data_IF_975186323736
#
_entry.id   IF_975186323736
#
_cell.length_a   1.000
_cell.length_b   1.000
_cell.length_c   1.000
_cell.angle_alpha   90.00
_cell.angle_beta   90.00
_cell.angle_gamma   90.00
#
_symmetry.space_group_name_H-M   'P 1'
#
loop_
_entity.id
_entity.type
_entity.pdbx_description
1 polymer ?
#
# COMPACT_ATOMS: atom_id res chain seq x y z
N UNK A 1 6.20 -17.76 -17.03
CA UNK A 1 5.46 -19.00 -17.00
C UNK A 1 5.31 -19.66 -15.63
N UNK A 2 3.99 -19.28 -14.81
CA UNK A 2 4.37 -19.43 -13.22
C UNK A 2 4.54 -21.30 -13.24
N UNK A 3 5.48 -21.10 -12.57
CA UNK A 3 6.13 -22.08 -12.45
C UNK A 3 7.09 -22.90 -11.18
N UNK A 4 6.69 -22.40 -9.74
CA UNK A 4 7.60 -22.48 -9.10
C UNK A 4 7.57 -23.15 -8.02
N UNK A 5 8.88 -23.89 -7.40
CA UNK A 5 8.63 -25.64 -6.50
C UNK A 5 8.17 -24.78 -5.29
N UNK A 6 6.71 -25.96 -4.78
CA UNK A 6 5.88 -25.44 -3.39
C UNK A 6 4.75 -24.67 -4.05
N UNK A 7 4.63 -24.27 -4.83
CA UNK A 7 3.38 -23.65 -5.42
C UNK A 7 1.95 -25.53 -4.96
N UNK A 8 1.06 -24.49 -4.15
CA UNK A 8 -0.23 -25.05 -3.71
C UNK A 8 -1.25 -24.52 -4.12
N UNK A 9 -2.14 -25.77 -5.11
CA UNK A 9 -3.30 -25.32 -5.28
C UNK A 9 -4.42 -24.47 -4.39
N UNK A 10 -4.90 -23.74 -4.52
CA UNK A 10 -6.38 -23.24 -3.54
C UNK A 10 -7.35 -23.93 -4.36
N UNK A 11 -8.24 -24.50 -3.23
CA UNK A 11 -9.00 -25.39 -3.66
C UNK A 11 -11.02 -24.73 -3.65
N UNK A 12 -10.17 -23.62 -5.16
CA UNK A 12 -11.58 -23.13 -6.09
C UNK A 12 -12.01 -23.08 -7.16
N UNK A 13 -12.81 -22.42 -7.57
CA UNK A 13 -13.02 -22.83 -8.74
C UNK A 13 -12.22 -21.89 -10.04
N UNK A 14 -11.54 -21.59 -9.47
CA UNK A 14 -10.11 -20.43 -10.31
C UNK A 14 -8.86 -21.20 -10.08
N UNK A 15 -7.84 -20.94 -11.04
CA UNK A 15 -6.60 -21.25 -11.63
C UNK A 15 -6.25 -20.24 -10.53
N UNK A 16 -6.14 -20.87 -9.04
CA UNK A 16 -5.48 -19.76 -7.89
C UNK A 16 -4.63 -20.87 -7.37
N UNK A 17 -3.39 -20.77 -7.30
CA UNK A 17 -2.06 -21.01 -6.44
C UNK A 17 -2.12 -20.10 -4.66
N UNK A 18 -1.12 -20.69 -3.97
CA UNK A 18 -0.89 -20.19 -3.07
C UNK A 18 1.32 -20.79 -3.09
N UNK A 19 1.73 -19.74 -2.44
CA UNK A 19 3.25 -19.66 -2.59
C UNK A 19 3.92 -19.35 -1.12
N UNK A 20 4.38 -19.80 -0.56
CA UNK A 20 5.49 -19.31 0.53
C UNK A 20 6.56 -18.87 -0.05
N UNK A 21 7.29 -17.53 0.39
CA UNK A 21 8.49 -17.12 -0.66
C UNK A 21 9.24 -16.65 0.60
N UNK A 22 10.71 -16.81 0.50
CA UNK A 22 11.43 -15.71 1.57
C UNK A 22 11.71 -14.44 0.49
N UNK A 23 12.36 -13.58 0.96
CA UNK A 23 12.44 -12.28 0.70
C UNK A 23 13.10 -11.72 -0.90
N UNK A 24 14.04 -13.13 -1.01
CA UNK A 24 14.48 -12.83 -2.33
C UNK A 24 13.57 -13.28 -3.44
N UNK A 25 13.15 -14.47 -3.53
CA UNK A 25 12.24 -15.18 -4.43
C UNK A 25 10.75 -14.54 -4.06
N UNK A 26 10.13 -13.73 -3.15
CA UNK A 26 9.16 -12.85 -3.19
C UNK A 26 9.51 -11.67 -4.58
N UNK A 27 10.67 -10.83 -4.42
CA UNK A 27 11.01 -9.97 -5.84
C UNK A 27 11.39 -10.98 -6.70
N UNK A 28 11.52 -11.73 -6.88
CA UNK A 28 12.10 -12.49 -8.23
C UNK A 28 10.57 -12.91 -9.19
N UNK A 29 9.52 -13.69 -8.15
CA UNK A 29 7.72 -14.06 -8.49
C UNK A 29 7.18 -12.85 -8.77
N UNK A 30 7.29 -11.37 -8.29
CA UNK A 30 7.03 -9.93 -8.53
C UNK A 30 7.71 -9.89 -9.89
N UNK A 31 9.01 -9.77 -10.50
CA UNK A 31 9.43 -9.45 -11.45
C UNK A 31 9.24 -10.17 -12.53
N UNK A 32 8.96 -11.65 -12.50
CA UNK A 32 8.67 -12.55 -13.82
C UNK A 32 7.12 -12.43 -14.01
N UNK A 33 6.40 -11.83 -12.60
CA UNK A 33 5.03 -11.62 -12.80
C UNK A 33 4.87 -9.96 -13.52
N UNK A 34 5.43 -9.39 -13.53
CA UNK A 34 5.53 -7.84 -14.17
C UNK A 34 6.08 -7.83 -15.90
N UNK A 35 7.55 -9.28 -16.18
CA UNK A 35 8.03 -9.14 -17.19
C UNK A 35 6.99 -10.11 -18.71
N UNK A 36 5.42 -10.94 -17.50
CA UNK A 36 5.39 -11.82 -18.32
C UNK A 36 4.10 -10.92 -18.98
N UNK A 37 3.93 -9.20 -18.68
CA UNK A 37 2.51 -8.43 -18.35
C UNK A 37 1.00 -8.73 -17.53
N UNK A 38 1.74 -9.40 -16.72
CA UNK A 38 1.01 -9.89 -15.46
C UNK A 38 0.81 -8.51 -14.82
N UNK A 39 -0.06 -8.69 -13.51
CA UNK A 39 -0.62 -7.75 -12.81
C UNK A 39 -0.64 -7.91 -11.38
N UNK A 40 0.02 -7.31 -10.44
CA UNK A 40 -0.62 -7.17 -8.91
C UNK A 40 -1.51 -6.74 -8.90
N UNK A 41 -2.76 -7.32 -8.26
CA UNK A 41 -3.99 -7.19 -7.95
C UNK A 41 -4.05 -6.69 -6.59
N UNK A 42 -3.75 -7.58 -5.09
CA UNK A 42 -3.67 -6.81 -4.26
C UNK A 42 -2.50 -7.29 -3.35
N UNK A 43 -1.95 -6.24 -2.24
CA UNK A 43 -0.82 -6.70 -1.62
C UNK A 43 -1.46 -6.12 -0.18
N UNK A 44 -1.50 -6.76 0.91
CA UNK A 44 -1.65 -6.77 2.00
C UNK A 44 -1.15 -7.38 3.49
N UNK A 45 -0.95 -7.14 4.28
CA UNK A 45 -0.47 -7.59 5.89
C UNK A 45 -1.28 -8.52 6.80
N UNK A 46 -0.90 -9.49 6.89
CA UNK A 46 -1.71 -10.41 8.43
C UNK A 46 -0.97 -10.50 9.37
N UNK A 47 -1.37 -10.63 10.32
CA UNK A 47 -0.68 -11.80 11.65
C UNK A 47 -0.69 -12.65 11.94
N UNK A 48 0.52 -14.00 12.10
CA UNK A 48 0.22 -14.84 12.02
C UNK A 48 1.26 -15.32 13.35
N UNK A 49 0.32 -14.96 14.23
CA UNK A 49 1.20 -15.19 15.91
C UNK A 49 2.17 -14.12 16.07
N UNK A 50 3.14 -14.51 16.85
CA UNK A 50 4.23 -12.81 16.53
C UNK A 50 4.63 -12.77 15.30
N UNK A 51 4.64 -13.44 14.36
CA UNK A 51 5.01 -13.11 12.96
C UNK A 51 4.21 -12.36 12.09
N UNK A 52 4.60 -11.71 11.30
CA UNK A 52 3.89 -10.58 10.67
C UNK A 52 4.28 -11.40 8.81
N UNK A 53 2.91 -11.42 8.44
CA UNK A 53 3.04 -11.96 7.08
C UNK A 53 2.55 -11.02 6.29
N UNK A 54 3.25 -10.62 4.22
CA UNK A 54 3.00 -9.72 3.71
C UNK A 54 2.44 -10.65 2.67
N UNK A 55 1.17 -10.56 1.75
CA UNK A 55 0.98 -11.55 0.73
C UNK A 55 0.74 -10.45 -0.56
N UNK A 56 0.97 -10.63 -1.52
CA UNK A 56 0.70 -10.29 -2.94
C UNK A 56 -0.07 -11.29 -3.27
N UNK A 57 -1.07 -10.65 -4.15
CA UNK A 57 -2.42 -11.67 -5.26
C UNK A 57 -1.59 -11.15 -6.50
N UNK A 58 -1.09 -11.66 -7.46
CA UNK A 58 -0.35 -11.82 -8.69
C UNK A 58 -1.27 -12.62 -9.82
N UNK A 59 -1.72 -11.72 -10.71
CA UNK A 59 -1.93 -12.51 -12.18
C UNK A 59 -1.00 -12.89 -13.47
N UNK A 60 -1.06 -14.04 -13.32
CA UNK A 60 -0.26 -14.35 -14.38
C UNK A 60 -1.26 -15.07 -15.60
N UNK A 61 -0.60 -15.41 -17.17
CA UNK A 61 -2.25 -15.87 -17.52
C UNK A 61 -2.19 -16.89 -17.66
N UNK A 62 -1.76 -18.14 -16.88
CA UNK A 62 -1.80 -18.93 -16.51
C UNK A 62 -2.88 -19.31 -15.18
N UNK A 63 -3.44 -17.98 -14.06
CA UNK A 63 -4.22 -17.98 -13.43
C UNK A 63 -3.76 -16.84 -12.13
N UNK A 64 -3.95 -17.04 -11.09
CA UNK A 64 -3.77 -15.93 -9.84
C UNK A 64 -2.16 -16.97 -8.47
N UNK A 65 -1.13 -16.44 -8.66
CA UNK A 65 -0.65 -16.31 -7.30
C UNK A 65 -0.79 -15.70 -6.28
N UNK A 66 -1.17 -16.25 -5.25
CA UNK A 66 -0.98 -15.63 -3.90
C UNK A 66 0.35 -16.07 -3.35
N UNK A 67 1.55 -15.07 -3.52
CA UNK A 67 2.69 -15.00 -2.65
C UNK A 67 2.64 -14.46 -1.48
N UNK A 68 3.32 -15.43 -0.42
CA UNK A 68 3.51 -14.86 0.91
C UNK A 68 5.00 -14.85 1.37
N UNK A 69 5.27 -13.73 1.71
CA UNK A 69 6.70 -13.64 2.52
C UNK A 69 6.73 -13.07 4.14
N UNK A 70 7.10 -13.89 4.70
CA UNK A 70 7.50 -13.11 6.34
C UNK A 70 8.20 -11.88 6.04
N UNK A 71 7.88 -10.82 7.16
CA UNK A 71 8.10 -9.75 7.36
C UNK A 71 8.11 -9.69 8.84
N UNK A 72 9.46 -9.46 9.51
CA UNK A 72 9.50 -8.71 10.91
C UNK A 72 8.98 -7.04 10.54
N UNK A 73 10.42 -6.22 10.56
CA UNK A 73 9.95 -5.20 10.68
C UNK A 73 9.58 -4.54 9.24
N UNK A 74 10.16 -5.39 7.94
CA UNK A 74 9.86 -4.69 6.70
C UNK A 74 10.01 -6.02 5.89
N UNK A 75 9.88 -5.81 4.28
CA UNK A 75 9.69 -6.29 3.52
C UNK A 75 10.07 -5.94 2.23
N UNK A 76 10.61 -6.40 0.65
CA UNK A 76 11.35 -5.77 0.02
C UNK A 76 10.26 -5.15 -0.93
N UNK A 77 9.96 -4.13 -1.14
CA UNK A 77 9.12 -3.60 -1.92
C UNK A 77 8.65 -3.44 -3.20
N UNK A 78 7.34 -3.77 -3.97
CA UNK A 78 7.22 -4.06 -5.02
C UNK A 78 6.76 -2.71 -6.32
N UNK A 79 7.00 -1.47 -6.12
CA UNK A 79 6.52 -0.20 -6.64
C UNK A 79 7.34 0.30 -7.36
N UNK A 80 7.96 -0.32 -7.69
CA UNK A 80 9.36 -0.42 -9.15
C UNK A 80 8.83 -0.99 -10.01
N UNK A 81 8.12 -1.92 -9.83
CA UNK A 81 7.48 -3.30 -10.56
C UNK A 81 6.39 -2.89 -10.64
N UNK A 82 5.28 -2.35 -9.91
CA UNK A 82 3.89 -2.35 -10.27
C UNK A 82 3.73 -0.69 -9.16
N UNK A 83 3.56 0.09 -9.66
CA UNK A 83 3.29 1.88 -9.07
C UNK A 83 2.24 1.72 -7.97
N UNK A 84 1.18 1.28 -8.73
CA UNK A 84 0.05 1.35 -7.63
C UNK A 84 0.34 0.28 -6.07
N UNK A 85 1.07 -0.21 -6.26
CA UNK A 85 2.05 -1.01 -4.69
C UNK A 85 2.53 0.27 -3.94
N UNK A 86 2.34 1.22 -4.08
CA UNK A 86 2.71 2.25 -3.06
C UNK A 86 1.78 2.44 -2.17
N UNK A 87 0.32 2.79 -2.55
CA UNK A 87 -0.52 2.82 -1.79
C UNK A 87 -0.88 1.27 -0.93
N UNK A 88 -0.69 0.41 -1.43
CA UNK A 88 -1.06 -1.07 -0.51
C UNK A 88 0.11 -1.15 0.63
N UNK A 89 1.35 -0.78 0.20
CA UNK A 89 2.51 -0.75 1.21
C UNK A 89 2.42 0.61 2.23
N UNK A 90 1.87 1.67 1.88
CA UNK A 90 1.85 2.58 2.71
C UNK A 90 0.94 2.01 3.62
N UNK A 91 -0.28 1.58 3.27
CA UNK A 91 -1.53 0.61 3.90
C UNK A 91 -0.94 -0.28 5.25
N UNK A 92 -0.47 -1.26 4.29
CA UNK A 92 0.35 -2.30 4.96
C UNK A 92 1.11 -1.58 6.22
N UNK A 93 1.81 -0.21 6.44
CA UNK A 93 2.59 -0.09 7.59
C UNK A 93 1.75 0.38 8.43
N UNK A 94 0.09 1.91 7.61
CA UNK A 94 -0.26 1.98 9.03
C UNK A 94 -1.29 0.92 9.52
N UNK A 95 -1.40 -0.08 9.18
CA UNK A 95 -2.43 -0.91 9.37
C UNK A 95 -1.76 -1.57 10.07
N UNK A 96 -0.45 -2.37 9.71
CA UNK A 96 0.11 -3.21 10.41
C UNK A 96 1.43 -3.40 11.43
N UNK A 97 1.98 -1.59 10.90
CA UNK A 97 3.42 -1.33 11.29
C UNK A 97 4.52 -2.21 10.72
N UNK A 98 4.67 -2.45 9.46
CA UNK A 98 5.29 -3.62 8.61
C UNK A 98 5.82 -2.40 7.85
N UNK A 99 6.88 -2.10 7.58
CA UNK A 99 7.39 -1.20 6.43
C UNK A 99 7.91 -2.14 5.14
N UNK A 100 7.87 -1.34 3.96
CA UNK A 100 8.52 -1.88 2.27
C UNK A 100 9.85 -1.07 2.57
N UNK A 101 10.47 -1.75 2.31
CA UNK A 101 11.68 -1.59 1.89
C UNK A 101 11.98 -0.43 0.24
N UNK A 102 11.98 0.36 0.24
CA UNK A 102 12.27 1.49 -0.72
C UNK A 102 10.65 2.31 -0.63
N UNK A 103 10.59 2.83 -1.67
CA UNK A 103 9.29 3.70 -1.93
C UNK A 103 8.77 4.87 -1.24
N UNK A 104 7.66 5.25 -1.57
CA UNK A 104 7.42 6.00 -0.54
C UNK A 104 6.78 5.70 0.94
N UNK A 105 7.19 6.39 2.02
CA UNK A 105 7.10 5.81 3.25
C UNK A 105 6.36 6.79 3.82
N UNK A 106 5.63 7.89 3.26
CA UNK A 106 4.64 8.99 4.04
C UNK A 106 3.43 8.25 4.59
N UNK A 107 2.35 8.65 5.75
CA UNK A 107 1.36 8.00 5.92
C UNK A 107 0.24 7.74 4.91
N UNK A 108 -0.95 7.01 5.00
CA UNK A 108 -1.42 7.33 3.71
C UNK A 108 -3.03 7.30 4.37
N UNK A 109 -3.65 5.66 5.14
CA UNK A 109 -4.69 6.37 5.87
C UNK A 109 -4.49 6.68 7.42
N UNK A 110 -2.92 6.66 8.17
CA UNK A 110 -3.15 7.21 9.58
C UNK A 110 -3.14 8.74 9.32
N UNK A 111 -3.90 9.88 9.25
CA UNK A 111 -3.19 11.46 9.19
C UNK A 111 -3.09 11.47 10.43
N UNK A 112 -1.74 10.97 11.38
CA UNK A 112 -1.75 10.93 12.02
C UNK A 112 -2.51 11.59 13.47
N UNK A 113 -3.46 10.93 14.08
CA UNK A 113 -5.09 10.08 14.60
C UNK A 113 -4.99 8.80 15.55
N UNK A 114 -3.84 7.75 14.44
CA UNK A 114 -4.19 6.72 15.14
C UNK A 114 -3.01 6.55 16.27
N UNK A 115 -3.64 5.64 17.80
CA UNK A 115 -2.25 5.75 18.69
C UNK A 115 -1.93 4.69 18.61
N UNK A 116 -2.29 3.61 18.06
CA UNK A 116 -1.90 1.88 17.70
C UNK A 116 -1.71 1.56 15.89
N UNK A 117 -1.18 0.65 15.48
CA UNK A 117 -1.36 0.08 14.24
C UNK A 117 -2.51 -0.87 14.75
N UNK A 118 -3.17 -0.38 13.89
CA UNK A 118 -4.86 -1.11 14.38
C UNK A 118 -4.85 -2.62 14.01
N UNK A 119 -4.01 -3.61 12.91
CA UNK A 119 -3.85 -4.54 12.71
C UNK A 119 -2.52 -5.37 12.87
N UNK A 120 -1.79 -4.67 13.76
CA UNK A 120 -0.40 -5.05 13.95
C UNK A 120 0.33 -4.89 15.32
N UNK A 121 1.19 -4.46 15.41
CA UNK A 121 2.18 -3.96 16.99
C UNK A 121 1.86 -3.50 17.37
N UNK A 122 1.62 -3.11 19.16
CA UNK A 122 1.60 -1.71 19.87
C UNK A 122 2.86 -0.83 19.17
N UNK A 123 2.50 0.93 19.37
CA UNK A 123 3.25 1.15 18.72
C UNK A 123 4.03 1.83 20.11
N UNK A 124 5.35 2.00 19.82
CA UNK A 124 6.05 1.94 20.98
C UNK A 124 6.37 3.20 21.52
N UNK A 125 5.86 4.54 19.99
CA UNK A 125 6.26 5.77 20.55
C UNK A 125 4.99 6.45 20.04
N UNK A 126 3.55 7.09 20.67
CA UNK A 126 2.73 7.80 19.84
C UNK A 126 3.07 8.69 18.80
N UNK A 127 3.03 8.47 17.61
CA UNK A 127 2.84 10.06 16.54
C UNK A 127 3.16 11.07 17.07
N UNK A 128 3.95 12.17 16.71
CA UNK A 128 3.72 13.54 16.98
C UNK A 128 2.73 13.88 15.91
N UNK A 129 1.60 14.54 16.29
CA UNK A 129 0.83 14.83 15.63
C UNK A 129 1.55 15.70 14.52
N UNK A 130 1.99 15.94 13.29
CA UNK A 130 2.07 16.86 12.42
C UNK A 130 1.45 18.17 12.91
N UNK A 131 2.05 19.19 13.19
CA UNK A 131 1.69 20.24 13.26
C UNK A 131 0.58 21.09 12.36
N UNK A 132 0.47 20.69 11.05
CA UNK A 132 -0.17 20.43 10.08
C UNK A 132 -0.40 20.31 8.80
N UNK A 133 1.16 19.42 8.33
CA UNK A 133 0.92 19.24 6.73
C UNK A 133 1.66 18.03 6.73
N UNK A 134 1.15 17.77 6.07
CA UNK A 134 1.63 16.13 4.98
C UNK A 134 2.27 16.98 4.03
N UNK A 135 3.50 16.12 3.51
CA UNK A 135 4.74 16.58 2.62
C UNK A 135 4.14 16.44 1.24
N UNK A 136 3.18 17.13 1.16
CA UNK A 136 2.55 16.92 -0.76
C UNK A 136 3.60 17.09 -1.70
N UNK A 137 4.05 16.45 -2.46
CA UNK A 137 5.29 17.19 -3.60
C UNK A 137 5.13 18.34 -4.37
N UNK A 138 6.21 19.14 -3.92
CA UNK A 138 5.76 20.29 -4.93
C UNK A 138 6.46 20.20 -6.14
N UNK A 139 6.28 21.67 -7.09
CA UNK A 139 6.84 21.54 -8.31
C UNK A 139 7.52 23.05 -8.40
N UNK A 140 8.79 23.35 -8.70
CA UNK A 140 9.18 24.47 -8.60
C UNK A 140 9.54 24.90 -10.44
N UNK A 141 9.05 26.29 -10.37
CA UNK A 141 9.29 26.75 -11.97
C UNK A 141 8.70 28.38 -12.16
N UNK A 142 8.96 28.78 -12.93
CA UNK A 142 7.92 30.11 -13.39
C UNK A 142 6.59 30.03 -13.85
N UNK A 143 5.61 30.72 -13.16
CA UNK A 143 4.24 30.02 -13.54
C UNK A 143 3.35 29.02 -12.67
N UNK A 144 3.94 28.52 -12.16
CA UNK A 144 3.85 26.87 -11.31
C UNK A 144 2.91 27.60 -10.05
N UNK A 145 1.55 27.53 -10.22
CA UNK A 145 0.55 27.52 -9.42
C UNK A 145 0.05 25.88 -8.74
N UNK A 146 0.04 26.08 -7.27
CA UNK A 146 -0.85 25.19 -6.46
C UNK A 146 -2.62 25.37 -6.21
N UNK A 147 -3.09 24.07 -6.29
CA UNK A 147 -4.31 24.69 -6.28
C UNK A 147 -4.88 23.05 -5.21
N UNK A 148 -5.41 23.42 -4.33
CA UNK A 148 -6.49 22.33 -3.21
C UNK A 148 -7.60 22.35 -3.15
N UNK A 149 -7.80 21.20 -2.98
CA UNK A 149 -9.22 21.26 -3.01
C UNK A 149 -9.37 19.72 -1.89
N UNK A 150 -10.47 19.83 -1.05
CA UNK A 150 -10.71 18.71 -0.05
C UNK A 150 -9.77 19.47 1.58
N UNK A 151 -9.99 18.01 2.35
CA UNK A 151 -10.48 17.07 2.26
C UNK A 151 -12.05 16.98 2.26
N UNK A 152 -12.69 17.74 2.78
CA UNK A 152 -14.56 17.58 2.51
C UNK A 152 -14.63 18.63 0.86
N UNK A 153 -15.79 17.75 0.25
CA UNK A 153 -15.86 18.07 -0.45
C UNK A 153 -18.26 17.92 -0.48
N UNK A 154 -18.45 19.31 -0.92
CA UNK A 154 -19.81 18.96 -1.14
C UNK A 154 -20.57 17.95 -1.62
N UNK A 155 -20.54 16.54 -0.72
CA UNK A 155 -21.70 15.79 -1.63
C UNK A 155 -21.03 14.06 -0.46
N UNK A 156 -21.90 12.97 -1.20
CA UNK A 156 -21.43 11.63 -0.66
C UNK A 156 -20.62 11.10 -1.67
N UNK A 157 -18.89 11.49 -1.83
CA UNK A 157 -18.09 10.74 -2.27
C UNK A 157 -17.12 10.23 -1.50
N UNK A 158 -15.87 9.69 -1.80
CA UNK A 158 -15.17 9.62 -0.87
C UNK A 158 -14.31 10.83 -0.23
N UNK A 159 -14.23 11.21 0.46
CA UNK A 159 -13.30 12.77 1.35
C UNK A 159 -11.78 11.95 0.81
N UNK A 160 -11.04 12.72 0.43
CA UNK A 160 -9.62 13.42 -0.66
C UNK A 160 -9.08 14.90 0.02
N UNK A 161 -7.86 14.39 0.27
CA UNK A 161 -7.29 15.79 -0.57
C UNK A 161 -6.39 16.25 -1.47
N UNK A 162 -6.86 16.78 -2.69
CA UNK A 162 -6.13 17.32 -3.27
C UNK A 162 -4.99 17.86 -4.15
N UNK A 163 -4.03 18.04 -4.26
CA UNK A 163 -2.79 19.17 -4.63
C UNK A 163 -2.70 18.96 -6.27
N UNK A 164 -3.28 19.72 -6.76
CA UNK A 164 -2.66 19.97 -8.74
C UNK A 164 -1.71 21.65 -8.30
N UNK A 165 -0.39 21.44 -9.43
CA UNK A 165 0.33 22.15 -9.77
C UNK A 165 0.21 21.84 -11.18
N UNK A 166 -0.10 23.20 -11.35
CA UNK A 166 -0.50 23.98 -12.48
C UNK A 166 0.18 24.86 -13.79
N UNK A 167 0.81 24.88 -14.51
CA UNK A 167 0.45 26.34 -15.38
C UNK A 167 -0.23 26.84 -16.26
N UNK A 168 -0.84 27.38 -16.68
CA UNK A 168 -2.45 27.85 -17.25
C UNK A 168 -3.36 26.76 -16.76
N UNK A 169 -3.58 26.19 -18.05
CA UNK A 169 -4.61 24.92 -17.96
C UNK A 169 -3.77 23.59 -17.79
N UNK A 170 -2.44 23.45 -17.89
CA UNK A 170 -1.83 22.22 -18.20
C UNK A 170 -1.80 21.90 -16.30
N UNK A 171 -2.09 20.46 -16.19
CA UNK A 171 -1.92 19.96 -14.83
C UNK A 171 -0.23 19.38 -15.09
N UNK A 172 0.72 19.96 -14.21
CA UNK A 172 2.00 19.21 -13.99
C UNK A 172 2.24 17.80 -13.06
N UNK A 173 1.29 17.94 -12.02
CA UNK A 173 1.24 17.27 -11.06
C UNK A 173 -0.55 16.98 -9.97
N UNK A 174 -0.76 15.69 -10.20
CA UNK A 174 -2.05 15.63 -9.23
C UNK A 174 -2.00 14.59 -8.28
N UNK A 175 -1.46 15.14 -6.89
CA UNK A 175 -0.96 14.51 -5.59
C UNK A 175 -2.67 14.16 -5.08
N UNK A 176 -3.16 12.90 -4.75
CA UNK A 176 -4.10 12.63 -3.93
C UNK A 176 -3.90 11.55 -2.48
N UNK A 177 -4.52 12.58 -1.46
CA UNK A 177 -4.14 12.07 -0.15
C UNK A 177 -5.79 11.31 0.13
N UNK A 178 -6.26 9.87 0.68
CA UNK A 178 -7.35 9.01 0.27
C UNK A 178 -7.54 9.17 1.90
N UNK A 179 -8.64 8.23 2.36
CA UNK A 179 -8.69 7.18 3.23
C UNK A 179 -9.12 8.28 4.71
N UNK A 180 -9.48 9.76 4.39
CA UNK A 180 -9.73 10.04 5.82
C UNK A 180 -11.29 9.31 6.64
N UNK A 181 -11.79 8.81 5.67
CA UNK A 181 -13.03 7.84 6.37
C UNK A 181 -12.45 6.60 7.19
N UNK A 182 -11.26 5.87 7.27
CA UNK A 182 -10.37 5.41 7.58
C UNK A 182 -10.07 5.62 9.47
N UNK A 183 -11.17 5.59 10.53
CA UNK A 183 -11.15 6.04 11.33
C UNK A 183 -10.10 4.77 12.77
N UNK A 184 -10.10 3.77 12.10
CA UNK A 184 -9.52 2.56 12.90
C UNK A 184 -10.98 1.40 13.76
N UNK A 185 -12.01 2.51 13.13
CA UNK A 185 -13.58 1.84 13.93
C UNK A 185 -13.18 0.03 14.10
N UNK A 186 -12.57 -0.57 13.37
CA UNK A 186 -11.94 -1.91 12.93
C UNK A 186 -11.93 -2.27 14.36
N UNK A 187 -10.59 -1.76 15.24
CA UNK A 187 -10.01 -1.98 16.25
C UNK A 187 -10.99 -1.54 17.31
N UNK A 188 -11.74 -0.82 16.92
CA UNK A 188 -12.97 -0.03 18.66
C UNK A 188 -13.95 -1.54 18.66
N UNK A 189 -14.14 -2.33 17.28
CA UNK A 189 -15.18 -3.31 17.47
C UNK A 189 -14.64 -4.82 17.42
N UNK A 190 -13.75 -4.86 17.59
CA UNK A 190 -13.08 -6.21 18.49
C UNK A 190 -13.78 -6.39 19.80
N UNK A 191 -14.49 -7.58 19.62
CA UNK A 191 -15.10 -8.24 20.88
C UNK A 191 -15.62 -9.45 20.42
#
# INVERSE_FOLDING_TARGET
>A
MMNYKGMEKIACPLPVWKLDADQDSWREIARDCAESDGRLVALWGSAAGEKFLVHAALVFAEGMLIATCPAEDSFPGLEDLFPHASRMQRAIFDLCGVMSRGGDRRPWLDHGKWQDFPLGRQRLQKPVPPESDYPFVSVEGEGVHEIAVGPVHAGIIEPGHFRFQVVGEKVLRLEERLGYKHKGIEKAFEG
#
